data_IF_190665756819
#
_entry.id   IF_190665756819
#
_cell.length_a   1.000
_cell.length_b   1.000
_cell.length_c   1.000
_cell.angle_alpha   90.00
_cell.angle_beta   90.00
_cell.angle_gamma   90.00
#
_symmetry.space_group_name_H-M   'P 1'
#
loop_
_entity.id
_entity.type
_entity.pdbx_description
1 polymer ?
#
# COMPACT_ATOMS: atom_id res chain seq x y z
N UNK A 1 -15.19 -46.48 51.96
CA UNK A 1 -14.24 -47.60 51.66
C UNK A 1 -13.20 -47.09 51.21
N UNK A 2 -11.93 -46.38 51.38
CA UNK A 2 -10.48 -47.35 51.66
C UNK A 2 -10.05 -47.67 50.29
N UNK A 3 -8.27 -47.65 49.98
CA UNK A 3 -7.40 -46.91 50.71
C UNK A 3 -6.45 -47.43 49.83
N UNK A 4 -5.45 -46.21 49.88
CA UNK A 4 -3.91 -46.13 49.21
C UNK A 4 -3.20 -46.85 47.99
N UNK A 5 -2.08 -46.79 47.55
CA UNK A 5 -1.08 -45.69 47.69
C UNK A 5 -0.07 -45.68 46.80
N UNK A 6 0.54 -45.03 46.27
CA UNK A 6 1.71 -44.01 45.49
C UNK A 6 2.89 -45.64 45.70
N UNK A 7 3.16 -45.71 44.36
CA UNK A 7 4.75 -46.12 44.37
C UNK A 7 5.59 -45.19 43.22
N UNK A 8 7.01 -44.48 43.24
CA UNK A 8 7.70 -43.06 42.47
C UNK A 8 8.32 -44.45 41.57
N UNK A 9 8.97 -43.70 40.20
CA UNK A 9 9.88 -44.21 39.68
C UNK A 9 10.58 -42.83 39.23
N UNK A 10 11.82 -42.24 39.74
CA UNK A 10 12.67 -40.89 39.15
C UNK A 10 13.40 -41.84 37.93
N UNK A 11 13.84 -40.79 36.69
CA UNK A 11 14.68 -41.34 35.85
C UNK A 11 15.02 -39.86 35.68
N UNK A 12 15.91 -39.39 35.74
CA UNK A 12 16.55 -37.88 35.15
C UNK A 12 17.26 -38.84 34.40
N UNK A 13 17.84 -38.31 32.55
CA UNK A 13 18.54 -37.74 32.07
C UNK A 13 18.60 -37.34 31.12
N UNK A 14 18.51 -36.00 30.14
CA UNK A 14 19.23 -36.09 29.33
C UNK A 14 18.41 -36.71 27.89
N UNK A 15 17.86 -35.05 27.28
CA UNK A 15 18.57 -34.53 26.08
C UNK A 15 17.96 -33.07 26.30
N UNK A 16 18.44 -31.50 26.42
CA UNK A 16 18.10 -30.67 26.06
C UNK A 16 18.30 -30.83 24.37
N UNK A 17 17.47 -30.62 23.67
CA UNK A 17 18.09 -29.35 22.50
C UNK A 17 17.15 -28.28 22.52
N UNK A 18 17.34 -27.52 23.28
CA UNK A 18 16.98 -25.97 23.84
C UNK A 18 17.74 -25.10 22.28
N UNK A 19 16.53 -25.52 20.95
CA UNK A 19 17.40 -24.61 20.21
C UNK A 19 16.67 -23.05 20.57
N UNK A 20 17.55 -22.32 21.09
CA UNK A 20 17.83 -20.74 21.66
C UNK A 20 16.82 -20.61 20.29
N UNK A 21 16.03 -19.57 20.50
CA UNK A 21 15.57 -18.79 19.69
C UNK A 21 16.36 -17.90 18.93
N UNK A 22 16.64 -17.78 17.65
CA UNK A 22 17.52 -16.87 17.06
C UNK A 22 17.05 -15.67 17.90
N UNK A 23 17.98 -14.28 17.58
CA UNK A 23 17.49 -13.30 18.26
C UNK A 23 16.54 -12.59 17.09
N UNK A 24 15.56 -12.60 17.09
CA UNK A 24 14.92 -12.47 15.57
C UNK A 24 15.25 -10.56 15.64
N UNK A 25 14.75 -10.51 16.80
CA UNK A 25 15.34 -8.56 16.90
C UNK A 25 16.47 -7.98 16.28
N UNK A 26 17.62 -8.87 16.42
CA UNK A 26 18.78 -7.90 15.95
C UNK A 26 18.78 -8.39 14.04
N UNK A 27 18.07 -9.05 13.74
CA UNK A 27 17.63 -10.04 12.73
C UNK A 27 17.04 -8.90 11.77
N UNK A 28 15.79 -8.44 12.66
CA UNK A 28 14.88 -7.67 12.12
C UNK A 28 15.56 -6.07 11.74
N UNK A 29 16.61 -5.89 12.82
CA UNK A 29 17.03 -4.78 12.57
C UNK A 29 17.68 -4.32 11.35
N UNK A 30 18.96 -5.01 11.38
CA UNK A 30 19.25 -5.59 10.45
C UNK A 30 19.19 -5.87 9.05
N UNK A 31 17.85 -6.33 8.58
CA UNK A 31 16.83 -6.79 7.34
C UNK A 31 15.74 -4.75 7.34
N UNK A 32 16.11 -3.95 8.12
CA UNK A 32 15.27 -3.02 7.96
C UNK A 32 16.56 -1.80 7.64
N UNK A 33 17.57 -1.70 8.16
CA UNK A 33 18.75 -0.97 7.76
C UNK A 33 19.18 -1.31 6.59
N UNK A 34 19.36 -2.20 6.05
CA UNK A 34 19.55 -2.89 4.25
C UNK A 34 18.38 -1.82 3.90
N UNK A 35 17.32 -2.38 4.39
CA UNK A 35 16.31 -2.26 3.34
C UNK A 35 16.23 -0.77 3.39
N UNK A 36 16.07 -0.05 4.23
CA UNK A 36 15.81 1.42 4.64
C UNK A 36 17.38 2.11 3.90
N UNK A 37 18.47 1.50 3.92
CA UNK A 37 19.29 2.06 3.58
C UNK A 37 18.85 2.58 1.70
N UNK A 38 18.60 1.32 1.21
CA UNK A 38 18.52 1.36 0.04
C UNK A 38 17.31 2.13 -0.92
N UNK A 39 16.05 2.07 0.41
CA UNK A 39 15.54 2.98 0.08
C UNK A 39 15.16 4.38 0.00
N UNK A 40 16.40 4.74 1.03
CA UNK A 40 16.45 6.27 1.33
C UNK A 40 17.75 6.86 0.39
N UNK A 41 18.30 5.71 -0.60
CA UNK A 41 19.65 6.16 -1.71
C UNK A 41 19.30 7.52 -2.23
N UNK A 42 18.03 7.58 -2.81
CA UNK A 42 17.98 8.31 -3.35
C UNK A 42 17.52 10.03 -3.02
N UNK A 43 17.40 9.98 -1.70
CA UNK A 43 17.16 11.34 -0.96
C UNK A 43 18.78 12.11 -0.95
N UNK A 44 18.64 13.34 -1.16
CA UNK A 44 19.91 13.88 -1.50
C UNK A 44 20.69 14.15 -0.43
N UNK A 45 19.99 14.80 0.72
CA UNK A 45 20.41 14.98 2.18
C UNK A 45 20.93 13.61 3.11
N UNK A 46 21.95 13.90 3.89
CA UNK A 46 22.48 12.70 4.66
C UNK A 46 21.62 12.67 6.02
N UNK A 47 21.07 13.93 5.97
CA UNK A 47 19.99 14.55 7.21
C UNK A 47 18.22 13.93 6.59
N UNK A 48 18.03 14.08 5.80
CA UNK A 48 17.14 13.06 5.44
C UNK A 48 16.70 11.70 5.43
N UNK A 49 18.07 11.10 4.98
CA UNK A 49 18.50 9.79 4.78
C UNK A 49 18.33 9.29 6.28
N UNK A 50 18.76 9.78 7.42
CA UNK A 50 18.30 9.17 8.77
C UNK A 50 17.03 9.65 9.10
N UNK A 51 16.98 11.02 8.95
CA UNK A 51 15.06 10.88 9.32
C UNK A 51 14.16 10.05 8.42
N UNK A 52 14.44 9.26 7.58
CA UNK A 52 13.76 8.52 6.68
C UNK A 52 13.71 7.09 7.86
N UNK A 53 15.16 6.42 8.29
CA UNK A 53 15.21 5.37 8.63
C UNK A 53 14.76 5.60 9.83
N UNK A 54 14.77 6.64 10.45
CA UNK A 54 14.27 6.84 12.24
C UNK A 54 12.93 6.26 12.08
N UNK A 55 12.26 7.71 11.37
CA UNK A 55 10.79 6.92 10.98
C UNK A 55 9.97 6.43 10.87
N UNK A 56 11.02 5.13 9.90
CA UNK A 56 10.36 4.05 9.27
C UNK A 56 10.80 2.93 10.82
N UNK A 57 11.87 2.84 11.29
CA UNK A 57 11.99 2.36 12.58
C UNK A 57 11.43 2.60 13.61
N UNK A 58 10.92 3.75 13.77
CA UNK A 58 9.76 4.23 14.70
C UNK A 58 8.41 3.90 14.43
N UNK A 59 8.07 4.10 13.43
CA UNK A 59 6.61 3.56 12.73
C UNK A 59 6.50 1.98 13.04
N UNK A 60 7.70 1.22 12.92
CA UNK A 60 7.55 -0.20 12.78
C UNK A 60 7.28 -0.44 14.72
N UNK A 61 8.19 0.06 15.50
CA UNK A 61 8.11 -0.36 17.22
C UNK A 61 6.91 0.44 18.11
N UNK A 62 6.28 1.71 17.01
CA UNK A 62 5.30 2.63 17.89
C UNK A 62 4.19 2.10 18.25
N UNK A 63 3.71 1.49 19.17
CA UNK A 63 2.17 1.03 19.50
C UNK A 63 0.88 1.93 19.69
N UNK A 64 -0.23 1.38 19.07
CA UNK A 64 -1.42 2.46 19.23
C UNK A 64 -1.03 2.45 17.66
N UNK A 65 -1.73 3.63 18.00
CA UNK A 65 -2.32 4.79 16.63
C UNK A 65 -1.13 5.54 16.49
N UNK A 66 -0.59 5.10 14.94
CA UNK A 66 0.67 5.26 14.30
C UNK A 66 0.97 7.28 13.66
N UNK A 67 0.45 7.54 14.76
CA UNK A 67 0.58 9.76 14.72
C UNK A 67 2.32 10.08 14.77
N UNK A 68 2.11 10.74 14.09
CA UNK A 68 3.36 11.64 14.13
C UNK A 68 4.23 11.91 15.52
N UNK A 69 3.83 12.41 16.80
CA UNK A 69 3.93 12.06 18.23
C UNK A 69 4.06 11.08 18.45
N UNK A 70 3.36 10.06 18.62
CA UNK A 70 3.36 8.32 18.81
C UNK A 70 4.87 7.72 18.34
N UNK A 71 5.17 8.37 17.09
CA UNK A 71 6.11 7.81 16.50
C UNK A 71 7.44 8.42 16.98
N UNK A 72 7.28 9.90 17.29
CA UNK A 72 7.79 10.69 18.19
C UNK A 72 8.58 10.37 19.46
N UNK A 73 7.32 9.73 19.52
CA UNK A 73 7.86 9.58 21.78
C UNK A 73 8.87 8.40 21.51
N UNK A 74 8.80 7.02 20.68
CA UNK A 74 9.70 6.15 20.81
C UNK A 74 11.26 6.78 20.77
N UNK A 75 11.33 7.94 19.54
CA UNK A 75 12.67 8.50 19.47
C UNK A 75 13.05 9.58 20.59
N UNK A 76 12.56 10.58 21.24
CA UNK A 76 13.07 11.14 22.55
C UNK A 76 12.53 12.24 22.43
N UNK A 77 11.18 12.27 21.68
CA UNK A 77 9.75 13.28 22.50
C UNK A 77 9.72 14.42 21.50
N UNK A 78 9.05 15.31 22.09
CA UNK A 78 8.61 16.80 21.26
C UNK A 78 9.78 17.41 20.16
N UNK A 79 10.89 17.30 20.31
CA UNK A 79 11.52 18.06 19.43
C UNK A 79 11.69 17.26 17.70
N UNK A 80 11.92 15.66 17.94
CA UNK A 80 11.77 14.60 16.88
C UNK A 80 10.25 14.76 16.54
N UNK A 81 9.47 15.37 17.18
CA UNK A 81 7.79 15.32 16.68
C UNK A 81 7.85 16.30 15.39
N UNK A 82 8.83 17.73 16.07
CA UNK A 82 8.28 18.85 14.75
C UNK A 82 9.40 18.36 13.67
N UNK A 83 10.32 17.69 14.05
CA UNK A 83 11.47 17.36 13.09
C UNK A 83 10.63 16.40 12.07
N UNK A 84 10.24 14.92 12.89
CA UNK A 84 9.51 14.06 11.76
C UNK A 84 8.22 14.76 10.58
N UNK A 85 7.63 15.94 11.54
CA UNK A 85 6.52 16.49 11.04
C UNK A 85 7.32 17.40 9.47
N UNK A 86 7.91 17.83 9.88
CA UNK A 86 8.90 18.77 8.97
C UNK A 86 9.66 17.62 7.22
N UNK A 87 10.19 16.71 7.98
CA UNK A 87 10.54 15.55 7.06
C UNK A 87 9.36 15.00 6.59
N UNK A 88 8.52 14.55 6.98
CA UNK A 88 7.17 13.59 6.16
C UNK A 88 6.61 14.76 5.30
N UNK A 89 5.94 16.25 5.20
CA UNK A 89 5.01 17.00 5.15
C UNK A 89 5.80 17.98 4.32
N UNK A 90 7.03 18.24 4.67
CA UNK A 90 7.47 19.82 3.89
C UNK A 90 8.73 19.51 3.60
N UNK A 91 9.57 18.41 3.72
CA UNK A 91 10.95 18.02 3.61
C UNK A 91 11.11 18.18 1.80
N UNK A 92 12.06 18.67 1.01
CA UNK A 92 12.04 18.27 -0.60
C UNK A 92 12.67 17.50 -0.95
N UNK A 93 11.67 16.19 -0.69
CA UNK A 93 12.02 14.68 -1.18
C UNK A 93 11.17 14.62 -1.97
N UNK A 94 11.61 13.64 -3.55
CA UNK A 94 11.03 12.92 -4.28
C UNK A 94 10.60 11.69 -3.55
N UNK A 95 9.14 11.81 -4.09
CA UNK A 95 8.45 10.25 -2.81
C UNK A 95 8.74 8.79 -4.03
N UNK A 96 8.24 9.39 -5.15
CA UNK A 96 8.83 8.32 -6.71
C UNK A 96 9.85 7.50 -6.52
N UNK A 97 11.20 7.88 -6.51
CA UNK A 97 12.42 7.26 -6.23
C UNK A 97 12.28 6.08 -5.29
N UNK A 98 11.46 6.48 -3.67
CA UNK A 98 11.74 5.90 -2.82
C UNK A 98 10.77 4.55 -3.02
N UNK A 99 9.51 4.75 -3.83
CA UNK A 99 8.63 3.48 -4.42
C UNK A 99 8.98 3.03 -5.27
N UNK A 100 9.82 3.22 -6.31
CA UNK A 100 10.36 2.82 -7.15
C UNK A 100 11.45 1.74 -6.71
N UNK A 101 12.79 2.34 -5.64
CA UNK A 101 13.46 1.25 -4.80
C UNK A 101 12.95 0.09 -3.91
N UNK A 102 11.53 0.35 -3.50
CA UNK A 102 10.56 -0.39 -2.74
C UNK A 102 10.32 -1.73 -3.84
N UNK A 103 9.56 -1.35 -4.94
CA UNK A 103 9.21 -2.05 -6.05
C UNK A 103 10.27 -3.29 -6.71
N UNK A 104 11.42 -2.46 -6.94
CA UNK A 104 12.50 -2.95 -7.27
C UNK A 104 13.23 -4.31 -6.21
N UNK A 105 13.15 -4.06 -5.27
CA UNK A 105 13.44 -4.85 -3.85
C UNK A 105 12.55 -5.82 -3.85
N UNK A 106 11.26 -5.84 -3.97
CA UNK A 106 10.44 -6.47 -3.70
C UNK A 106 10.44 -7.68 -5.22
N UNK A 107 10.83 -6.99 -6.16
CA UNK A 107 10.97 -8.03 -7.33
C UNK A 107 11.52 -9.19 -7.07
N UNK A 108 13.01 -8.17 -6.81
CA UNK A 108 14.01 -9.33 -6.74
C UNK A 108 14.10 -10.25 -5.24
N UNK A 109 13.39 -9.93 -4.19
CA UNK A 109 13.59 -10.81 -3.23
C UNK A 109 11.83 -12.02 -3.58
N UNK A 110 11.03 -11.20 -4.10
CA UNK A 110 9.86 -12.40 -4.00
C UNK A 110 9.16 -11.64 -5.54
N UNK A 111 9.63 -12.18 -6.39
CA UNK A 111 9.66 -12.08 -8.16
C UNK A 111 8.11 -12.19 -8.27
N UNK A 112 7.42 -11.52 -8.60
CA UNK A 112 5.39 -11.28 -9.00
C UNK A 112 5.56 -12.29 -10.01
N UNK A 113 4.39 -13.05 -9.96
CA UNK A 113 3.82 -13.91 -11.04
C UNK A 113 2.60 -13.18 -11.75
N UNK A 114 2.03 -11.95 -10.67
CA UNK A 114 1.33 -11.03 -11.10
C UNK A 114 1.24 -9.54 -10.78
N UNK A 115 0.45 -8.53 -11.18
CA UNK A 115 0.18 -6.97 -10.53
C UNK A 115 -1.03 -7.29 -10.07
N UNK A 116 -1.48 -6.73 -8.72
CA UNK A 116 -2.59 -6.72 -8.28
C UNK A 116 -2.96 -5.43 -8.14
N UNK A 117 -4.00 -4.44 -9.08
CA UNK A 117 -4.69 -3.40 -8.97
C UNK A 117 -5.92 -3.23 -8.16
N UNK A 118 -5.65 -2.42 -7.50
CA UNK A 118 -6.82 -2.59 -6.44
C UNK A 118 -7.56 -0.92 -5.70
N UNK A 119 -8.28 -0.74 -6.08
CA UNK A 119 -9.41 0.12 -5.25
C UNK A 119 -9.41 0.55 -3.55
N UNK A 120 -8.89 1.28 -3.41
CA UNK A 120 -9.13 1.38 -1.58
C UNK A 120 -9.84 2.42 -0.96
N UNK A 121 -11.05 2.06 -0.35
CA UNK A 121 -11.73 3.42 0.63
C UNK A 121 -10.77 3.63 1.58
N UNK A 122 -10.63 4.66 2.03
CA UNK A 122 -9.67 4.98 3.24
C UNK A 122 -10.81 5.69 4.00
N UNK A 123 -11.33 5.21 5.16
CA UNK A 123 -12.05 6.16 5.75
C UNK A 123 -12.00 7.49 6.94
N UNK A 124 -12.63 8.36 7.00
CA UNK A 124 -12.26 9.53 7.66
C UNK A 124 -12.91 10.11 8.48
N UNK A 125 -12.21 11.04 9.72
CA UNK A 125 -13.44 11.16 10.84
C UNK A 125 -13.80 12.99 10.62
N UNK A 126 -12.73 13.64 9.40
CA UNK A 126 -12.90 14.76 9.00
C UNK A 126 -12.62 15.52 7.65
N UNK A 127 -12.18 16.72 7.77
CA UNK A 127 -12.63 16.78 6.60
C UNK A 127 -11.20 17.65 5.89
N UNK A 128 -9.86 17.86 6.60
CA UNK A 128 -8.86 18.13 6.07
C UNK A 128 -7.87 17.20 5.68
N UNK A 129 -8.37 15.84 5.36
CA UNK A 129 -7.33 14.87 4.45
C UNK A 129 -8.01 15.41 2.85
N UNK A 130 -6.77 15.18 2.22
CA UNK A 130 -6.59 15.40 1.33
C UNK A 130 -7.42 14.44 0.49
N UNK A 131 -8.11 15.01 -0.48
CA UNK A 131 -8.91 13.91 -1.37
C UNK A 131 -10.23 13.49 -0.55
N UNK A 132 -10.56 14.10 0.53
CA UNK A 132 -11.70 13.62 1.41
C UNK A 132 -13.02 13.74 1.04
N UNK A 133 -14.12 13.05 0.95
CA UNK A 133 -15.22 13.46 0.22
C UNK A 133 -16.63 12.40 0.60
N UNK A 134 -17.42 13.03 0.99
CA UNK A 134 -18.90 11.82 1.20
C UNK A 134 -19.04 10.47 -0.11
N UNK A 135 -18.69 9.41 -0.38
CA UNK A 135 -18.63 8.73 -0.54
C UNK A 135 -19.83 7.65 -0.51
N UNK A 136 -20.17 7.14 -1.75
CA UNK A 136 -21.30 6.18 -1.80
C UNK A 136 -20.47 4.91 -1.90
N UNK A 137 -20.57 3.88 -1.27
CA UNK A 137 -19.96 2.85 -1.19
C UNK A 137 -21.38 1.31 -1.78
N UNK A 138 -20.99 1.02 -2.83
CA UNK A 138 -22.00 0.36 -3.67
C UNK A 138 -22.05 -1.46 -3.00
N UNK A 139 -20.73 -1.74 -2.22
CA UNK A 139 -20.67 -2.93 -1.52
C UNK A 139 -21.22 -3.19 -0.77
N UNK A 140 -21.60 -1.93 0.31
CA UNK A 140 -22.13 -2.28 2.00
C UNK A 140 -23.36 -0.81 1.75
N UNK A 141 -23.15 -0.62 0.72
CA UNK A 141 -24.86 0.40 0.70
C UNK A 141 -25.16 1.82 1.33
N UNK A 142 -23.53 2.48 2.17
CA UNK A 142 -23.51 3.22 3.13
C UNK A 142 -22.90 4.43 2.09
N UNK A 143 -22.88 5.66 2.71
CA UNK A 143 -22.01 6.96 2.43
C UNK A 143 -20.80 6.94 3.64
N UNK A 144 -20.26 7.26 3.22
CA UNK A 144 -18.98 7.17 4.41
C UNK A 144 -18.04 8.59 3.57
N UNK A 145 -17.55 9.53 4.85
CA UNK A 145 -16.60 9.87 4.64
C UNK A 145 -14.71 9.40 4.83
N UNK A 146 -14.64 9.37 3.30
CA UNK A 146 -13.39 8.47 2.90
C UNK A 146 -12.74 9.46 2.13
N UNK A 147 -11.48 8.86 1.70
CA UNK A 147 -10.51 9.33 0.29
C UNK A 147 -10.47 7.65 -0.08
N UNK A 148 -10.78 8.31 -1.67
CA UNK A 148 -10.40 7.19 -2.53
C UNK A 148 -8.57 6.76 -3.37
N UNK A 149 -8.27 5.73 -3.01
CA UNK A 149 -7.00 5.28 -3.86
C UNK A 149 -6.88 4.35 -4.74
N UNK A 150 -5.83 4.43 -5.20
CA UNK A 150 -5.83 2.93 -6.30
C UNK A 150 -4.36 2.39 -5.98
N UNK A 151 -4.16 1.28 -5.14
CA UNK A 151 -2.87 0.50 -5.00
C UNK A 151 -2.55 -0.49 -5.85
N UNK A 152 -1.10 -0.80 -6.04
CA UNK A 152 -0.47 -1.54 -7.03
C UNK A 152 0.35 -2.89 -5.67
N UNK A 153 0.11 -4.01 -6.31
CA UNK A 153 0.65 -5.03 -5.40
C UNK A 153 1.39 -5.58 -6.04
N UNK A 154 2.26 -6.52 -5.44
CA UNK A 154 3.56 -7.64 -6.51
C UNK A 154 3.13 -8.47 -5.95
N UNK A 155 2.07 -9.36 -6.39
CA UNK A 155 1.86 -10.61 -5.87
C UNK A 155 2.53 -11.81 -6.04
N UNK A 156 3.11 -12.47 -5.60
CA UNK A 156 4.47 -13.92 -5.30
C UNK A 156 3.52 -14.92 -4.57
N UNK A 157 4.44 -16.09 -5.17
CA UNK A 157 4.07 -17.52 -4.21
C UNK A 157 4.50 -16.88 -2.64
N UNK A 158 5.01 -16.29 -2.37
CA UNK A 158 5.57 -15.92 -0.71
C UNK A 158 4.79 -14.78 -0.22
N UNK A 159 3.67 -14.17 -0.87
CA UNK A 159 3.01 -13.39 -0.15
C UNK A 159 2.17 -12.11 -1.10
N UNK A 160 1.87 -11.23 -1.11
CA UNK A 160 1.63 -9.95 -1.40
C UNK A 160 1.84 -8.58 -0.76
N UNK A 161 2.73 -7.85 -1.93
CA UNK A 161 3.50 -6.48 -1.39
C UNK A 161 3.19 -5.34 -2.01
N UNK A 162 2.70 -3.94 -1.29
CA UNK A 162 2.38 -3.21 -1.86
C UNK A 162 3.44 -1.90 -2.49
N UNK A 163 3.45 -2.45 -3.32
CA UNK A 163 4.83 -1.45 -4.32
C UNK A 163 4.18 0.08 -4.84
N UNK A 164 3.08 0.60 -5.27
CA UNK A 164 2.65 1.75 -5.06
C UNK A 164 1.33 2.30 -5.14
N UNK A 165 0.98 3.20 -4.98
CA UNK A 165 -0.44 3.80 -4.86
C UNK A 165 -0.56 5.22 -5.31
N UNK A 166 -1.95 5.45 -5.65
CA UNK A 166 -2.37 6.67 -6.38
C UNK A 166 -3.67 7.39 -5.59
N UNK A 167 -3.66 8.18 -5.42
CA UNK A 167 -5.62 9.03 -4.55
C UNK A 167 -5.56 9.41 -5.68
N UNK A 168 -7.12 9.52 -5.83
CA UNK A 168 -7.92 10.26 -6.65
C UNK A 168 -8.49 11.13 -5.96
N UNK A 169 -8.68 11.84 -6.91
CA UNK A 169 -9.03 13.45 -6.70
C UNK A 169 -10.12 14.04 -7.44
N UNK A 170 -11.25 14.14 -6.75
CA UNK A 170 -12.70 14.52 -7.15
C UNK A 170 -12.13 15.75 -7.72
N UNK A 171 -13.37 16.23 -8.61
CA UNK A 171 -13.58 17.82 -8.99
C UNK A 171 -13.91 18.81 -8.18
N UNK A 172 -14.68 18.09 -7.09
CA UNK A 172 -15.09 19.05 -6.22
C UNK A 172 -13.64 19.28 -5.07
N UNK A 173 -12.91 18.56 -5.36
CA UNK A 173 -11.21 19.14 -4.53
C UNK A 173 -10.21 20.19 -5.50
N UNK A 174 -10.50 19.84 -6.84
CA UNK A 174 -9.92 20.31 -7.84
C UNK A 174 -9.79 21.63 -8.20
N UNK A 175 -11.45 21.92 -7.92
CA UNK A 175 -12.07 23.05 -8.75
C UNK A 175 -12.31 24.35 -7.78
N UNK A 176 -11.97 23.35 -6.09
CA UNK A 176 -12.52 24.66 -4.76
C UNK A 176 -10.86 25.13 -4.80
N UNK A 177 -10.31 26.65 -5.36
CA UNK A 177 -8.93 27.11 -5.24
C UNK A 177 -8.86 27.29 -3.60
N UNK A 178 -9.96 27.51 -2.68
CA UNK A 178 -9.55 27.47 -1.52
C UNK A 178 -8.95 26.15 -0.84
N UNK A 179 -9.45 25.39 -1.30
CA UNK A 179 -9.36 24.05 -0.38
C UNK A 179 -8.11 23.04 -1.23
N UNK A 180 -8.30 23.13 -2.71
CA UNK A 180 -6.87 23.33 -3.25
C UNK A 180 -5.59 23.79 -2.62
N UNK A 181 -5.66 25.23 -2.72
CA UNK A 181 -4.44 25.52 -2.01
C UNK A 181 -3.98 25.53 -0.54
N UNK A 182 -4.85 24.91 0.45
CA UNK A 182 -4.79 24.39 1.85
C UNK A 182 -4.05 23.29 1.77
N UNK A 183 -4.50 22.01 0.69
CA UNK A 183 -4.00 20.64 1.11
C UNK A 183 -2.31 20.95 0.06
N UNK A 184 -2.15 22.30 -0.61
CA UNK A 184 -1.10 22.29 -1.57
C UNK A 184 -1.18 21.15 -2.61
N UNK A 185 -2.01 21.67 -3.45
CA UNK A 185 -2.65 19.95 -4.46
C UNK A 185 -1.83 20.91 -5.58
N UNK A 186 -0.89 20.93 -6.26
CA UNK A 186 0.13 21.52 -7.27
C UNK A 186 -0.99 21.44 -8.42
N UNK A 187 -1.08 23.00 -9.32
CA UNK A 187 -1.92 22.98 -10.70
C UNK A 187 -1.65 22.11 -11.49
N UNK A 188 -1.01 21.42 -12.02
CA UNK A 188 -0.33 20.28 -12.66
C UNK A 188 -1.78 19.37 -12.45
N UNK A 189 -2.14 19.09 -11.20
CA UNK A 189 -3.26 17.80 -11.06
C UNK A 189 -4.47 18.34 -11.56
N UNK A 190 -4.91 17.51 -12.59
CA UNK A 190 -6.17 17.79 -13.23
C UNK A 190 -7.11 16.76 -12.50
N UNK A 191 -8.54 16.49 -13.33
CA UNK A 191 -9.69 15.82 -12.97
C UNK A 191 -9.02 14.83 -13.94
N UNK A 192 -9.83 13.45 -13.11
CA UNK A 192 -9.21 12.16 -13.42
C UNK A 192 -10.60 10.88 -13.53
N UNK A 193 -11.30 10.26 -14.28
CA UNK A 193 -11.41 8.84 -13.76
C UNK A 193 -11.36 8.34 -13.18
N UNK A 194 -12.07 7.39 -11.74
CA UNK A 194 -11.25 6.55 -11.12
C UNK A 194 -10.54 5.33 -12.05
N UNK A 195 -11.54 5.19 -13.16
CA UNK A 195 -9.91 4.14 -14.50
C UNK A 195 -9.20 4.49 -14.42
N UNK A 196 -8.83 6.25 -15.15
CA UNK A 196 -7.61 6.73 -14.94
C UNK A 196 -6.53 7.11 -14.08
N UNK A 197 -7.25 6.67 -13.16
CA UNK A 197 -6.35 7.06 -11.51
C UNK A 197 -5.79 5.44 -11.27
N UNK A 198 -6.77 4.49 -11.79
CA UNK A 198 -6.29 3.12 -11.86
C UNK A 198 -5.10 2.82 -13.29
N UNK A 199 -5.45 3.17 -14.36
CA UNK A 199 -4.25 3.29 -15.20
C UNK A 199 -3.57 3.86 -14.99
N UNK A 200 -2.95 5.53 -14.56
CA UNK A 200 -1.83 5.78 -14.26
C UNK A 200 -1.31 5.32 -12.94
N UNK A 201 -1.82 4.47 -11.68
CA UNK A 201 -1.38 3.62 -10.46
C UNK A 201 -0.16 2.78 -11.37
N UNK A 202 -0.72 2.08 -12.25
CA UNK A 202 -0.30 0.93 -12.97
C UNK A 202 0.71 1.24 -13.94
N UNK A 203 0.21 1.62 -15.38
CA UNK A 203 0.81 1.83 -16.19
C UNK A 203 1.97 2.80 -16.17
N UNK A 204 1.63 3.86 -15.47
CA UNK A 204 2.47 5.19 -14.90
C UNK A 204 3.55 4.46 -14.03
N UNK A 205 3.80 3.30 -13.43
CA UNK A 205 4.97 2.53 -12.59
C UNK A 205 5.71 2.05 -13.74
N UNK A 206 4.79 1.31 -14.64
CA UNK A 206 5.87 0.22 -15.40
C UNK A 206 6.25 0.99 -16.52
N UNK A 207 5.69 2.03 -16.98
CA UNK A 207 6.84 2.97 -17.99
C UNK A 207 7.73 3.26 -17.18
N UNK A 208 8.01 3.68 -15.99
CA UNK A 208 8.84 3.98 -15.81
C UNK A 208 10.28 3.62 -14.98
N UNK A 209 10.02 2.50 -14.53
CA UNK A 209 10.04 1.85 -13.40
C UNK A 209 11.11 0.42 -13.54
N UNK A 210 10.80 -0.06 -15.18
CA UNK A 210 11.65 -1.22 -15.70
C UNK A 210 11.51 -2.70 -15.27
N UNK A 211 10.23 -2.39 -14.27
CA UNK A 211 9.81 -3.60 -13.67
C UNK A 211 9.12 -4.79 -14.63
N UNK A 212 9.03 -6.05 -14.52
CA UNK A 212 9.40 -7.14 -15.48
C UNK A 212 7.53 -7.29 -15.65
N UNK A 213 7.50 -7.25 -16.86
CA UNK A 213 5.95 -7.34 -17.38
C UNK A 213 5.51 -8.66 -17.44
N UNK A 214 3.69 -8.66 -16.25
CA UNK A 214 3.29 -9.49 -15.86
C UNK A 214 1.88 -9.37 -16.00
N UNK A 215 0.68 -10.31 -16.15
CA UNK A 215 -0.74 -10.06 -16.12
C UNK A 215 -1.06 -9.46 -14.90
N UNK A 216 -1.85 -8.38 -15.19
CA UNK A 216 -2.87 -8.10 -14.16
C UNK A 216 -3.87 -8.31 -13.70
N UNK A 217 -4.54 -8.44 -12.11
CA UNK A 217 -5.63 -9.14 -11.58
C UNK A 217 -5.64 -7.88 -11.03
N UNK A 218 -7.28 -7.21 -11.69
CA UNK A 218 -8.25 -6.22 -11.32
C UNK A 218 -9.21 -6.55 -10.02
N UNK A 219 -8.77 -6.44 -8.90
CA UNK A 219 -9.81 -6.92 -7.34
C UNK A 219 -10.61 -5.23 -7.17
N UNK A 220 -11.27 -5.51 -7.95
CA UNK A 220 -12.47 -4.47 -7.73
C UNK A 220 -13.16 -4.54 -7.17
N UNK A 221 -13.22 -4.80 -5.38
CA UNK A 221 -14.16 -5.33 -4.36
C UNK A 221 -14.91 -3.24 -4.01
N UNK A 222 -14.50 -1.91 -4.52
CA UNK A 222 -14.95 -0.77 -4.05
C UNK A 222 -15.52 -0.46 -5.66
N UNK A 223 -15.37 -0.98 -6.76
CA UNK A 223 -15.44 -0.41 -8.24
C UNK A 223 -16.56 -0.91 -8.38
N UNK A 224 -17.10 -0.28 -9.16
CA UNK A 224 -18.27 -0.55 -10.11
C UNK A 224 -18.50 -0.52 -11.28
N UNK A 225 -19.04 -1.64 -12.21
CA UNK A 225 -18.88 -2.39 -13.23
C UNK A 225 -18.37 -1.14 -14.39
N UNK A 226 -18.86 -0.13 -14.53
CA UNK A 226 -18.63 0.56 -15.28
C UNK A 226 -17.17 0.80 -15.72
N UNK A 227 -16.60 1.39 -14.23
CA UNK A 227 -15.31 1.73 -13.88
C UNK A 227 -14.32 0.19 -14.25
N UNK A 228 -14.65 -0.67 -13.76
CA UNK A 228 -14.01 -1.98 -13.99
C UNK A 228 -13.78 -2.18 -15.49
N UNK A 229 -14.94 -2.17 -16.44
CA UNK A 229 -14.64 -2.34 -17.62
C UNK A 229 -14.01 -1.33 -18.58
N UNK A 230 -13.46 0.04 -17.98
CA UNK A 230 -13.11 1.33 -18.78
C UNK A 230 -11.55 0.42 -18.10
N UNK A 231 -11.01 0.33 -16.91
CA UNK A 231 -9.97 -0.36 -16.81
C UNK A 231 -9.57 -1.16 -17.58
N UNK A 232 -10.10 -2.12 -18.19
CA UNK A 232 -10.02 -3.45 -18.93
C UNK A 232 -9.83 -2.72 -19.89
N UNK A 233 -10.55 -2.19 -20.46
CA UNK A 233 -10.27 -1.63 -21.98
C UNK A 233 -9.44 -0.81 -22.02
N UNK A 234 -8.82 0.08 -20.88
CA UNK A 234 -7.91 1.09 -21.17
C UNK A 234 -6.49 -0.27 -21.25
N UNK A 235 -6.59 -1.34 -20.25
CA UNK A 235 -5.03 -1.72 -19.83
C UNK A 235 -5.26 -2.74 -21.71
N UNK A 236 -6.33 -3.36 -22.08
CA UNK A 236 -6.15 -3.86 -22.99
C UNK A 236 -5.62 -2.86 -24.02
N UNK A 237 -6.35 -1.80 -24.15
CA UNK A 237 -5.02 -1.02 -25.97
C UNK A 237 -4.05 -0.65 -25.32
N UNK A 238 -3.40 -0.96 -24.25
CA UNK A 238 -2.09 -0.43 -23.60
C UNK A 238 -1.50 -2.28 -24.13
N UNK A 239 -1.91 -3.28 -24.53
CA UNK A 239 -1.28 -4.51 -24.54
C UNK A 239 -1.17 -5.03 -23.17
N UNK A 240 -1.63 -4.91 -22.56
CA UNK A 240 -1.64 -5.46 -21.24
C UNK A 240 -2.67 -6.93 -20.87
N UNK A 241 -1.93 -8.18 -20.36
CA UNK A 241 -3.12 -9.24 -20.20
C UNK A 241 -3.84 -9.03 -18.87
N UNK A 242 -4.92 -9.11 -19.33
CA UNK A 242 -5.99 -8.29 -17.46
C UNK A 242 -6.89 -9.95 -17.11
N UNK A 243 -6.87 -10.24 -15.94
CA UNK A 243 -7.56 -10.67 -15.26
C UNK A 243 -8.78 -9.86 -13.82
N UNK A 244 -9.59 -10.26 -14.56
CA UNK A 244 -10.88 -8.97 -13.81
C UNK A 244 -11.90 -9.56 -12.65
N UNK A 245 -11.62 -9.29 -11.66
CA UNK A 245 -12.81 -9.78 -10.83
C UNK A 245 -14.27 -8.91 -10.96
N UNK A 246 -14.86 -9.44 -10.90
CA UNK A 246 -16.32 -8.91 -11.65
C UNK A 246 -17.59 -9.69 -10.70
N UNK A 247 -18.34 -8.66 -10.13
CA UNK A 247 -19.61 -9.46 -9.35
C UNK A 247 -20.35 -10.74 -9.81
N UNK A 248 -21.01 -11.51 -9.36
CA UNK A 248 -22.24 -12.31 -9.76
C UNK A 248 -23.24 -11.71 -10.85
N UNK A 249 -23.22 -10.25 -10.44
CA UNK A 249 -24.40 -10.13 -10.49
C UNK A 249 -23.94 -9.21 -12.10
N UNK A 250 -22.42 -8.91 -12.52
CA UNK A 250 -22.29 -7.95 -13.81
C UNK A 250 -22.90 -8.74 -14.92
N UNK A 251 -23.38 -7.54 -15.58
CA UNK A 251 -23.92 -8.51 -17.11
C UNK A 251 -22.94 -7.99 -18.12
N UNK A 252 -23.12 -8.97 -18.89
CA UNK A 252 -21.77 -8.74 -20.27
C UNK A 252 -22.53 -9.46 -21.42
N UNK A 253 -22.04 -8.19 -21.81
CA UNK A 253 -22.37 -8.55 -23.38
C UNK A 253 -21.52 -8.71 -24.59
N UNK A 254 -22.19 -9.99 -25.03
CA UNK A 254 -20.74 -10.45 -26.33
C UNK A 254 -20.47 -9.50 -27.14
N UNK A 255 -19.62 -8.65 -27.63
CA UNK A 255 -19.32 -7.61 -28.50
C UNK A 255 -18.58 -8.26 -29.95
N UNK A 256 -18.08 -9.25 -29.68
CA UNK A 256 -17.47 -9.93 -30.58
C UNK A 256 -18.91 -10.86 -31.83
N UNK A 257 -18.45 -9.73 -33.43
CA UNK A 257 -19.81 -10.30 -33.75
C UNK A 257 -19.49 -11.91 -34.48
N UNK A 258 -18.38 -12.59 -34.15
CA UNK A 258 -18.02 -13.96 -34.34
C UNK A 258 -18.84 -14.46 -33.49
N UNK A 259 -19.00 -14.04 -32.51
CA UNK A 259 -19.17 -15.32 -31.27
C UNK A 259 -20.49 -14.42 -30.94
N UNK A 260 -21.53 -15.12 -31.70
CA UNK A 260 -23.21 -15.06 -31.84
C UNK A 260 -23.47 -15.98 -30.81
N UNK A 261 -24.27 -15.80 -29.78
CA UNK A 261 -24.78 -16.33 -28.88
C UNK A 261 -25.40 -17.09 -29.58
N UNK A 262 -25.84 -18.35 -29.09
CA UNK A 262 -26.72 -19.65 -29.81
C UNK A 262 -28.10 -19.17 -28.31
#
# INVERSE_FOLDING_TARGET
MSSAAALHTDNRLSDEQHRLPLDVSGVEDIVLGELGSRLFLSLPRSDQRRRGMNYLQALIAAEGRKSIRNIAAVLGGSATEQSLHHFVASSTWGWKPVRRALAEHVVRVAPPQAWVVRSMVIPKAGENSVGVERQFLPYTGQVLNAQYAVGVWAASETGSFPVNWRLHLSDAWLEDGARRLQASIPDAVASESPADCAHEAYLGMMRSWGLPDRPVVLDGHATDAAEAAATVRSYHAAGVQVLARVPGSTRLEVTDPMLRGR
#
